data_IF_322245348416
#
_entry.id   IF_322245348416
#
_cell.length_a   1.000
_cell.length_b   1.000
_cell.length_c   1.000
_cell.angle_alpha   90.00
_cell.angle_beta   90.00
_cell.angle_gamma   90.00
#
_symmetry.space_group_name_H-M   'P 1'
#
loop_
_entity.id
_entity.type
_entity.pdbx_description
1 polymer ?
#
# COMPACT_ATOMS: atom_id res chain seq x y z
N UNK A 1 13.06 72.93 -22.49
CA UNK A 1 13.10 71.40 -21.72
C UNK A 1 12.87 70.48 -23.00
N UNK A 2 13.95 69.47 -23.47
CA UNK A 2 13.22 68.71 -24.84
C UNK A 2 12.56 67.36 -24.05
N UNK A 3 11.44 67.37 -24.46
CA UNK A 3 10.23 65.62 -23.80
C UNK A 3 10.59 64.75 -24.37
N UNK A 4 11.55 64.43 -26.15
CA UNK A 4 11.61 63.47 -26.78
C UNK A 4 12.08 62.44 -26.04
N UNK A 5 13.05 62.34 -25.48
CA UNK A 5 14.06 61.30 -24.76
C UNK A 5 13.04 60.51 -23.80
N UNK A 6 11.86 61.56 -22.80
CA UNK A 6 11.32 61.05 -21.97
C UNK A 6 9.92 60.01 -22.46
N UNK A 7 9.53 60.39 -23.74
CA UNK A 7 8.60 60.13 -24.69
C UNK A 7 9.46 58.37 -24.94
N UNK A 8 10.37 58.64 -26.02
CA UNK A 8 10.95 57.39 -26.12
C UNK A 8 11.47 56.22 -25.13
N UNK A 9 11.90 57.03 -23.70
CA UNK A 9 11.62 55.90 -22.61
C UNK A 9 10.38 55.36 -22.31
N UNK A 10 9.06 56.56 -22.40
CA UNK A 10 8.03 55.46 -22.15
C UNK A 10 7.38 54.79 -22.93
N UNK A 11 7.90 54.81 -24.30
CA UNK A 11 7.51 53.92 -25.23
C UNK A 11 8.09 52.67 -25.00
N UNK A 12 9.38 52.34 -24.96
CA UNK A 12 10.61 51.36 -24.45
C UNK A 12 9.55 50.65 -23.38
N UNK A 13 9.03 51.37 -22.49
CA UNK A 13 8.76 50.51 -21.37
C UNK A 13 7.17 50.11 -21.78
N UNK A 14 6.51 50.82 -22.38
CA UNK A 14 4.88 50.37 -22.92
C UNK A 14 4.76 48.87 -23.38
N UNK A 15 6.77 49.09 -24.75
CA UNK A 15 6.54 47.71 -25.11
C UNK A 15 6.93 46.83 -24.35
N UNK A 16 7.93 46.74 -23.57
CA UNK A 16 8.26 45.76 -22.39
C UNK A 16 6.97 45.33 -21.82
N UNK A 17 6.15 46.16 -21.15
CA UNK A 17 4.77 45.76 -20.29
C UNK A 17 4.42 45.00 -21.26
N UNK A 18 4.04 45.29 -23.00
CA UNK A 18 2.82 44.39 -23.89
C UNK A 18 3.60 43.38 -24.08
N UNK A 19 4.60 42.75 -24.24
CA UNK A 19 5.52 41.73 -24.22
C UNK A 19 5.47 40.86 -23.28
N UNK A 20 5.52 41.17 -21.88
CA UNK A 20 5.33 40.42 -20.59
C UNK A 20 4.09 39.68 -20.73
N UNK A 21 2.72 41.14 -21.22
CA UNK A 21 1.69 40.76 -20.59
C UNK A 21 0.98 39.31 -21.69
N UNK A 22 1.41 39.91 -23.24
CA UNK A 22 1.61 38.60 -24.37
C UNK A 22 2.10 37.34 -23.44
N UNK A 23 3.22 37.38 -23.18
CA UNK A 23 3.87 35.65 -22.59
C UNK A 23 2.87 35.39 -21.43
N UNK A 24 2.49 36.45 -20.57
CA UNK A 24 1.83 35.75 -19.53
C UNK A 24 0.40 35.34 -19.62
N UNK A 25 -0.08 35.68 -20.65
CA UNK A 25 -1.18 35.16 -21.39
C UNK A 25 -0.85 33.73 -21.96
N UNK A 26 0.40 33.53 -22.91
CA UNK A 26 0.37 32.57 -23.34
C UNK A 26 0.84 31.27 -22.33
N UNK A 27 1.51 31.60 -20.86
CA UNK A 27 1.82 30.64 -19.97
C UNK A 27 0.43 30.12 -19.46
N UNK A 28 -0.26 31.29 -19.15
CA UNK A 28 -2.11 31.03 -18.83
C UNK A 28 -2.42 30.15 -19.63
N UNK A 29 -2.67 30.55 -20.96
CA UNK A 29 -3.41 29.45 -22.02
C UNK A 29 -2.45 27.81 -21.59
N UNK A 30 -1.23 28.04 -21.56
CA UNK A 30 -0.34 26.61 -21.26
C UNK A 30 -1.13 25.63 -19.78
N UNK A 31 -1.30 26.65 -19.25
CA UNK A 31 -1.27 26.01 -17.65
C UNK A 31 -2.88 25.55 -17.68
N UNK A 32 -4.07 26.20 -18.16
CA UNK A 32 -5.07 26.07 -18.40
C UNK A 32 -4.80 24.85 -18.88
N UNK A 33 -4.48 24.38 -20.29
CA UNK A 33 -4.21 23.12 -20.62
C UNK A 33 -3.72 21.97 -20.19
N UNK A 34 -2.78 21.87 -18.99
CA UNK A 34 -1.74 21.23 -18.18
C UNK A 34 -3.32 20.84 -16.97
N UNK A 35 -3.89 22.02 -16.25
CA UNK A 35 -4.75 21.62 -15.44
C UNK A 35 -6.06 20.88 -16.28
N UNK A 36 -6.76 21.08 -16.94
CA UNK A 36 -7.42 20.37 -17.97
C UNK A 36 -7.32 18.75 -17.52
N UNK A 37 -5.70 18.45 -18.25
CA UNK A 37 -5.28 17.13 -18.48
C UNK A 37 -5.15 16.49 -16.96
N UNK A 38 -4.82 16.98 -16.00
CA UNK A 38 -4.35 16.83 -14.63
C UNK A 38 -6.06 16.24 -14.21
N UNK A 39 -6.67 17.70 -14.53
CA UNK A 39 -8.30 17.32 -13.76
C UNK A 39 -8.90 16.11 -14.54
N UNK A 40 -8.77 15.82 -15.60
CA UNK A 40 -9.20 14.41 -16.34
C UNK A 40 -8.66 13.11 -16.26
N UNK A 41 -7.23 13.51 -15.53
CA UNK A 41 -6.62 12.06 -15.00
C UNK A 41 -7.16 11.68 -13.80
N UNK A 42 -7.66 12.26 -13.14
CA UNK A 42 -8.07 12.75 -11.81
C UNK A 42 -9.78 11.85 -11.89
N UNK A 43 -10.20 11.96 -12.48
CA UNK A 43 -11.47 11.81 -12.90
C UNK A 43 -11.73 10.41 -13.35
N UNK A 44 -10.81 9.93 -14.07
CA UNK A 44 -10.03 8.49 -14.71
C UNK A 44 -9.66 7.74 -13.56
N UNK A 45 -9.02 7.92 -12.88
CA UNK A 45 -8.64 7.57 -11.50
C UNK A 45 -9.93 7.21 -10.80
N UNK A 46 -10.67 8.50 -10.07
CA UNK A 46 -11.81 8.22 -9.77
C UNK A 46 -13.15 7.12 -10.07
N UNK A 47 -12.89 7.08 -11.51
CA UNK A 47 -13.74 5.92 -12.26
C UNK A 47 -12.83 4.70 -11.89
N UNK A 48 -11.74 4.89 -12.28
CA UNK A 48 -10.83 3.48 -11.93
C UNK A 48 -10.90 2.89 -10.54
N UNK A 49 -10.69 3.89 -9.55
CA UNK A 49 -11.27 3.42 -8.09
C UNK A 49 -12.63 2.75 -7.67
N UNK A 50 -13.87 2.87 -8.35
CA UNK A 50 -15.11 3.06 -8.42
C UNK A 50 -15.33 1.49 -9.09
N UNK A 51 -14.58 0.99 -9.84
CA UNK A 51 -14.77 0.20 -10.43
C UNK A 51 -14.36 -1.30 -9.86
N UNK A 52 -12.74 -0.89 -9.11
CA UNK A 52 -12.36 -1.79 -8.47
C UNK A 52 -12.82 -2.12 -7.74
N UNK A 53 -13.14 -1.37 -6.42
CA UNK A 53 -13.94 -1.02 -5.16
C UNK A 53 -15.53 -2.29 -5.70
N UNK A 54 -15.91 -2.26 -6.87
CA UNK A 54 -17.43 -2.27 -6.69
C UNK A 54 -17.08 -4.21 -7.29
N UNK A 55 -15.62 -4.15 -7.73
CA UNK A 55 -15.15 -5.54 -8.07
C UNK A 55 -14.59 -6.50 -6.77
N UNK A 56 -13.91 -5.53 -5.94
CA UNK A 56 -13.43 -6.34 -4.92
C UNK A 56 -14.70 -6.65 -3.36
N UNK A 57 -16.25 -5.64 -3.65
CA UNK A 57 -17.34 -5.78 -3.24
C UNK A 57 -18.14 -6.98 -3.65
N UNK A 58 -18.01 -7.38 -4.82
CA UNK A 58 -18.36 -8.85 -5.56
C UNK A 58 -17.70 -9.85 -5.22
N UNK A 59 -16.08 -9.90 -5.27
CA UNK A 59 -15.44 -10.87 -4.72
C UNK A 59 -16.44 -11.44 -2.97
N UNK A 60 -16.76 -12.66 -2.87
CA UNK A 60 -17.78 -12.58 -1.63
C UNK A 60 -16.21 -12.61 -0.51
N UNK A 61 -16.35 -11.93 0.16
CA UNK A 61 -15.33 -12.12 1.56
C UNK A 61 -15.62 -13.36 1.63
N UNK A 62 -14.07 -14.10 1.97
CA UNK A 62 -14.01 -14.96 3.06
C UNK A 62 -13.45 -13.50 4.18
N UNK A 63 -14.33 -13.55 4.97
CA UNK A 63 -14.74 -12.43 6.17
C UNK A 63 -13.81 -11.24 6.48
N UNK A 64 -12.67 -10.54 5.67
CA UNK A 64 -11.88 -9.81 6.04
C UNK A 64 -12.51 -9.34 6.73
N UNK A 65 -12.31 -9.10 8.46
CA UNK A 65 -11.98 -7.86 9.14
C UNK A 65 -11.68 -6.67 8.84
N UNK A 66 -12.26 -5.51 9.62
CA UNK A 66 -11.55 -4.54 9.27
C UNK A 66 -10.36 -3.54 9.68
N UNK A 67 -9.62 -4.44 10.03
CA UNK A 67 -8.29 -4.58 10.63
C UNK A 67 -7.11 -4.73 9.73
N UNK A 68 -6.86 -4.95 8.40
CA UNK A 68 -5.91 -5.29 7.62
C UNK A 68 -4.85 -6.50 8.11
N UNK A 69 -5.64 -7.23 8.72
CA UNK A 69 -4.77 -8.44 9.69
C UNK A 69 -5.40 -9.50 8.77
N UNK A 70 -4.43 -10.06 7.78
CA UNK A 70 -5.09 -11.79 7.38
C UNK A 70 -5.51 -12.19 8.25
N UNK A 71 -7.12 -12.76 8.24
CA UNK A 71 -7.95 -13.53 8.73
C UNK A 71 -7.05 -15.32 9.05
N UNK A 72 -6.69 -15.02 10.50
CA UNK A 72 -6.32 -16.05 11.19
C UNK A 72 -7.40 -16.70 11.41
N UNK A 73 -7.59 -18.10 10.97
CA UNK A 73 -8.51 -19.11 11.29
C UNK A 73 -9.42 -19.13 12.82
N UNK A 74 -10.50 -19.19 12.91
CA UNK A 74 -10.93 -18.60 14.07
C UNK A 74 -10.55 -20.04 15.03
N UNK A 75 -9.37 -19.89 15.77
CA UNK A 75 -8.82 -20.76 16.94
C UNK A 75 -7.59 -19.53 17.19
N UNK A 76 -7.60 -19.78 18.72
CA UNK A 76 -6.83 -19.21 19.76
C UNK A 76 -5.58 -19.50 19.45
N UNK A 77 -5.00 -20.59 19.02
CA UNK A 77 -4.17 -20.87 19.10
C UNK A 77 -2.87 -20.38 18.12
N UNK A 78 -3.50 -19.76 16.75
CA UNK A 78 -3.11 -18.74 15.52
C UNK A 78 -2.32 -18.01 16.24
N UNK A 79 -2.78 -16.98 17.05
CA UNK A 79 -1.92 -15.91 17.37
C UNK A 79 -0.95 -16.37 18.42
N UNK A 80 -0.88 -17.20 19.31
CA UNK A 80 -0.04 -18.01 20.17
C UNK A 80 1.00 -18.25 19.38
N UNK A 81 1.03 -19.34 18.56
CA UNK A 81 1.61 -19.09 17.72
C UNK A 81 2.19 -18.54 17.00
N UNK A 82 2.00 -17.34 16.34
CA UNK A 82 2.91 -16.56 16.11
C UNK A 82 3.21 -15.78 17.08
N UNK A 83 2.87 -15.51 18.20
CA UNK A 83 3.47 -14.46 19.45
C UNK A 83 5.25 -15.75 19.30
N UNK A 84 5.22 -16.65 19.42
CA UNK A 84 6.49 -17.51 19.58
C UNK A 84 7.39 -17.14 18.49
N UNK A 85 6.74 -16.78 17.26
CA UNK A 85 7.30 -16.55 15.86
C UNK A 85 7.89 -15.46 15.62
N UNK A 86 7.34 -14.65 16.81
CA UNK A 86 8.05 -12.64 16.97
C UNK A 86 9.01 -13.09 17.79
N UNK A 87 8.85 -13.90 19.32
CA UNK A 87 10.00 -13.92 20.13
C UNK A 87 11.29 -14.57 19.36
N UNK A 88 10.83 -15.18 18.41
CA UNK A 88 12.45 -15.96 18.49
C UNK A 88 12.60 -15.32 16.83
N UNK A 89 14.42 -15.82 16.63
CA UNK A 89 14.72 -14.87 15.67
C UNK A 89 15.39 -16.81 14.55
N UNK A 90 14.46 -16.96 14.13
CA UNK A 90 14.56 -18.38 12.70
C UNK A 90 13.70 -19.49 12.57
N UNK A 91 14.11 -20.29 12.17
CA UNK A 91 12.70 -21.74 12.13
C UNK A 91 12.05 -22.21 13.04
N UNK A 92 11.31 -22.82 13.12
CA UNK A 92 10.76 -23.64 13.88
C UNK A 92 9.84 -24.61 13.96
N UNK A 93 10.49 -25.86 14.52
CA UNK A 93 9.65 -26.96 14.11
C UNK A 93 8.18 -27.05 15.30
N UNK A 94 7.45 -28.10 14.90
CA UNK A 94 5.90 -28.04 15.56
C UNK A 94 6.28 -28.56 16.93
N UNK A 95 7.36 -29.42 17.15
CA UNK A 95 7.95 -29.73 18.49
C UNK A 95 8.08 -28.29 19.59
N UNK A 96 8.64 -27.45 19.02
CA UNK A 96 9.11 -26.65 19.30
C UNK A 96 8.02 -25.93 19.93
N UNK A 97 7.39 -25.25 18.76
CA UNK A 97 5.73 -24.76 19.31
C UNK A 97 5.01 -25.03 20.78
N UNK A 98 4.88 -26.45 20.36
CA UNK A 98 4.61 -27.06 21.48
C UNK A 98 5.24 -26.81 22.78
N UNK A 99 6.56 -26.91 23.06
CA UNK A 99 7.24 -26.58 24.18
C UNK A 99 7.25 -25.36 24.64
N UNK A 100 7.03 -24.45 23.70
CA UNK A 100 6.74 -22.93 24.13
C UNK A 100 5.30 -22.53 24.69
N UNK A 101 4.33 -22.81 23.83
CA UNK A 101 2.80 -22.68 24.11
C UNK A 101 2.77 -24.00 25.49
N UNK A 102 3.30 -24.66 26.45
CA UNK A 102 3.30 -25.63 27.48
C UNK A 102 2.47 -26.45 27.16
N UNK A 103 2.04 -26.67 25.51
CA UNK A 103 1.55 -28.55 25.58
C UNK A 103 1.90 -29.46 26.24
N UNK A 104 1.27 -30.54 25.82
CA UNK A 104 1.76 -31.86 26.02
C UNK A 104 2.49 -31.91 24.85
N UNK A 105 3.95 -32.79 25.09
CA UNK A 105 4.44 -33.54 23.96
C UNK A 105 4.13 -34.36 23.44
N UNK A 106 2.86 -34.94 23.20
CA UNK A 106 2.09 -36.03 22.63
C UNK A 106 2.00 -36.07 21.27
N UNK A 107 2.26 -36.74 20.28
CA UNK A 107 2.55 -36.85 18.67
C UNK A 107 1.35 -36.41 18.58
N UNK A 108 -0.27 -36.48 19.04
CA UNK A 108 -1.53 -35.73 18.62
C UNK A 108 -1.36 -34.28 18.71
N UNK A 109 -0.21 -33.87 19.26
CA UNK A 109 -0.21 -32.44 20.20
C UNK A 109 0.64 -31.54 18.87
N UNK A 110 1.54 -32.37 18.55
CA UNK A 110 2.82 -31.84 17.74
C UNK A 110 1.89 -32.01 16.34
N UNK A 111 1.68 -32.69 15.69
CA UNK A 111 1.02 -33.46 14.40
C UNK A 111 -0.26 -32.01 14.85
N UNK A 112 -1.60 -32.01 15.15
CA UNK A 112 -2.16 -30.70 15.33
C UNK A 112 -1.62 -29.39 14.88
N UNK A 113 -0.45 -28.87 16.03
CA UNK A 113 0.45 -27.95 15.55
C UNK A 113 0.97 -27.41 13.89
N UNK A 114 1.45 -28.95 13.94
CA UNK A 114 1.79 -28.86 11.95
C UNK A 114 1.12 -28.71 11.11
N UNK A 115 -0.16 -29.11 11.20
CA UNK A 115 -1.37 -29.01 10.62
C UNK A 115 -1.81 -27.89 10.56
N UNK A 116 -1.68 -26.68 12.02
CA UNK A 116 -2.10 -25.04 12.01
C UNK A 116 -0.53 -24.68 11.21
N UNK A 117 0.46 -24.99 11.25
CA UNK A 117 1.80 -24.21 10.47
C UNK A 117 1.81 -24.05 9.14
N UNK A 118 1.41 -25.31 8.79
CA UNK A 118 0.77 -25.89 7.45
C UNK A 118 -0.52 -24.58 6.66
N UNK A 119 -1.00 -24.37 7.43
CA UNK A 119 -2.74 -23.65 7.09
C UNK A 119 -1.50 -22.61 7.12
N UNK A 120 -0.77 -21.90 7.86
CA UNK A 120 -0.47 -20.44 8.03
C UNK A 120 0.55 -20.09 7.05
N UNK A 121 1.06 -21.37 6.55
CA UNK A 121 1.92 -21.17 5.20
C UNK A 121 1.03 -21.35 3.59
N UNK A 122 0.07 -21.79 3.76
CA UNK A 122 -0.92 -22.03 2.75
C UNK A 122 -1.51 -20.24 2.80
N UNK A 123 -1.70 -19.66 3.50
CA UNK A 123 -2.45 -18.62 3.82
C UNK A 123 -1.11 -17.14 3.46
N UNK A 124 0.15 -17.74 3.33
CA UNK A 124 1.16 -16.48 3.31
C UNK A 124 1.34 -16.04 4.29
N UNK A 125 1.11 -16.35 5.77
CA UNK A 125 1.96 -15.60 6.55
C UNK A 125 3.33 -16.48 7.14
N UNK A 126 3.46 -18.05 7.14
CA UNK A 126 4.52 -18.68 7.11
C UNK A 126 5.19 -19.04 6.10
N UNK A 127 6.57 -19.47 5.82
CA UNK A 127 7.16 -20.12 4.84
C UNK A 127 7.79 -21.70 5.62
N UNK A 128 7.20 -22.73 4.91
CA UNK A 128 7.91 -23.83 5.20
C UNK A 128 9.64 -23.87 4.34
N UNK A 129 10.74 -23.99 5.23
CA UNK A 129 12.04 -23.58 4.89
C UNK A 129 12.43 -24.85 4.55
N UNK A 130 11.99 -26.35 5.04
CA UNK A 130 12.57 -27.70 5.07
C UNK A 130 11.18 -28.47 5.73
N UNK A 131 10.90 -29.72 5.47
CA UNK A 131 10.12 -30.50 5.53
C UNK A 131 9.57 -30.50 7.06
N UNK A 132 8.88 -29.60 7.76
CA UNK A 132 8.46 -29.71 9.21
C UNK A 132 9.21 -28.65 10.19
N UNK A 133 9.79 -27.84 8.96
CA UNK A 133 10.25 -26.71 9.50
C UNK A 133 9.86 -24.99 8.83
N UNK A 134 9.66 -24.58 10.06
CA UNK A 134 8.87 -23.05 9.28
C UNK A 134 9.18 -21.56 9.69
N UNK A 135 9.79 -20.51 9.12
CA UNK A 135 9.95 -18.97 9.40
C UNK A 135 8.72 -18.56 8.96
N UNK A 136 9.07 -17.29 9.52
CA UNK A 136 8.13 -16.43 9.25
C UNK A 136 8.79 -16.14 7.69
N UNK A 137 7.21 -15.53 6.98
CA UNK A 137 7.95 -14.76 5.36
C UNK A 137 8.82 -13.09 6.22
N UNK A 138 9.77 -13.27 5.40
CA UNK A 138 9.93 -11.58 5.46
C UNK A 138 9.43 -11.11 3.98
#
# INVERSE_FOLDING_TARGET
MNLNPLLQALDLQEDAARALTDDLRTQIDALQTQLREAELRLEHLAITRTTITALADRIPAQTVDPAGSLELPEHPDYPRILAVFNDTTGPLRARDICQALDFELLPKHVERTRAKMKRLVTIGILTEVEPGTFSKKQ
#
